data_IF_077505568195
#
_entry.id   IF_077505568195
#
_cell.length_a   1.000
_cell.length_b   1.000
_cell.length_c   1.000
_cell.angle_alpha   90.00
_cell.angle_beta   90.00
_cell.angle_gamma   90.00
#
_symmetry.space_group_name_H-M   'P 1'
#
loop_
_entity.id
_entity.type
_entity.pdbx_description
1 polymer ?
#
# COMPACT_ATOMS: atom_id res chain seq x y z
N UNK A 1 -27.99 22.34 -46.45
CA UNK A 1 -27.90 21.37 -46.16
C UNK A 1 -28.46 20.79 -44.38
N UNK A 2 -29.36 20.56 -44.00
CA UNK A 2 -30.16 20.40 -42.61
C UNK A 2 -28.85 19.15 -41.70
N UNK A 3 -27.77 19.77 -41.24
CA UNK A 3 -27.11 18.50 -40.36
C UNK A 3 -28.20 18.49 -39.15
N UNK A 4 -28.97 17.14 -39.77
CA UNK A 4 -30.01 16.20 -38.76
C UNK A 4 -29.28 17.03 -37.07
N UNK A 5 -29.80 17.46 -36.56
CA UNK A 5 -29.73 18.21 -34.92
C UNK A 5 -29.80 16.51 -34.07
N UNK A 6 -30.36 15.50 -34.27
CA UNK A 6 -29.93 14.10 -33.95
C UNK A 6 -29.10 13.66 -33.54
N UNK A 7 -27.89 13.61 -35.14
CA UNK A 7 -26.34 13.15 -35.70
C UNK A 7 -25.53 13.98 -34.68
N UNK A 8 -25.96 15.22 -34.50
CA UNK A 8 -24.48 15.84 -33.61
C UNK A 8 -24.99 15.87 -31.79
N UNK A 9 -26.23 15.57 -31.52
CA UNK A 9 -26.35 15.35 -29.83
C UNK A 9 -25.82 13.78 -30.03
N UNK A 10 -26.13 13.04 -30.82
CA UNK A 10 -25.59 11.59 -30.43
C UNK A 10 -23.87 11.48 -30.32
N UNK A 11 -22.93 12.58 -31.18
CA UNK A 11 -21.99 12.31 -31.41
C UNK A 11 -21.53 13.21 -29.99
N UNK A 12 -22.11 14.49 -29.31
CA UNK A 12 -21.84 14.55 -28.16
C UNK A 12 -21.77 13.97 -27.04
N UNK A 13 -22.89 13.35 -27.19
CA UNK A 13 -23.54 12.13 -25.97
C UNK A 13 -22.43 11.24 -25.31
N UNK A 14 -21.84 10.76 -27.14
CA UNK A 14 -20.28 9.66 -27.28
C UNK A 14 -19.14 10.12 -26.41
N UNK A 15 -19.17 11.79 -27.12
CA UNK A 15 -18.01 12.59 -26.35
C UNK A 15 -18.22 12.54 -25.11
N UNK A 16 -19.03 13.32 -24.38
CA UNK A 16 -19.32 12.90 -22.84
C UNK A 16 -19.22 11.95 -22.24
N UNK A 17 -19.83 10.21 -22.96
CA UNK A 17 -19.82 9.05 -22.12
C UNK A 17 -18.33 8.83 -22.08
N UNK A 18 -17.07 9.30 -22.93
CA UNK A 18 -15.88 8.29 -23.34
C UNK A 18 -14.97 9.37 -22.13
N UNK A 19 -15.26 10.85 -22.56
CA UNK A 19 -14.77 11.32 -21.50
C UNK A 19 -15.13 11.00 -19.65
N UNK A 20 -16.23 10.49 -19.55
CA UNK A 20 -17.06 9.98 -17.98
C UNK A 20 -16.00 8.80 -17.88
N UNK A 21 -15.89 8.24 -18.81
CA UNK A 21 -15.63 6.75 -18.96
C UNK A 21 -13.72 6.73 -18.76
N UNK A 22 -13.02 7.41 -19.34
CA UNK A 22 -11.41 8.00 -19.32
C UNK A 22 -11.33 7.89 -17.60
N UNK A 23 -12.14 9.43 -17.05
CA UNK A 23 -11.97 9.63 -15.40
C UNK A 23 -11.90 8.60 -14.56
N UNK A 24 -12.93 7.56 -15.35
CA UNK A 24 -13.40 6.53 -14.31
C UNK A 24 -12.16 5.53 -14.24
N UNK A 25 -11.73 4.99 -15.01
CA UNK A 25 -10.51 3.80 -15.39
C UNK A 25 -9.24 4.80 -14.61
N UNK A 26 -8.71 5.88 -15.03
CA UNK A 26 -7.88 7.13 -14.23
C UNK A 26 -8.17 6.68 -12.76
N UNK A 27 -8.87 7.05 -12.33
CA UNK A 27 -9.34 7.09 -10.98
C UNK A 27 -9.16 6.03 -10.38
N UNK A 28 -10.26 5.04 -10.92
CA UNK A 28 -9.89 3.15 -10.84
C UNK A 28 -8.26 2.93 -10.57
N UNK A 29 -7.31 3.38 -11.68
CA UNK A 29 -5.82 2.96 -11.66
C UNK A 29 -5.11 3.45 -10.41
N UNK A 30 -5.54 5.03 -10.11
CA UNK A 30 -4.98 5.49 -9.05
C UNK A 30 -5.24 4.76 -7.43
N UNK A 31 -6.41 4.60 -7.83
CA UNK A 31 -7.06 3.53 -5.90
C UNK A 31 -6.03 2.57 -5.94
N UNK A 32 -6.14 1.73 -6.98
CA UNK A 32 -5.14 0.62 -7.01
C UNK A 32 -3.89 0.15 -6.87
N UNK A 33 -3.45 1.58 -7.51
CA UNK A 33 -1.83 1.51 -7.41
C UNK A 33 -1.52 2.06 -6.22
N UNK A 34 -2.67 2.77 -5.31
CA UNK A 34 -2.29 3.56 -4.39
C UNK A 34 -2.63 2.34 -3.02
N UNK A 35 -3.50 1.36 -3.14
CA UNK A 35 -3.65 0.26 -2.13
C UNK A 35 -2.73 -0.67 -2.49
N UNK A 36 -2.01 -1.13 -3.49
CA UNK A 36 -1.05 -1.92 -3.50
C UNK A 36 0.51 -1.10 -2.69
N UNK A 37 0.85 0.04 -2.90
CA UNK A 37 1.82 0.65 -2.74
C UNK A 37 1.56 0.71 -0.69
N UNK A 38 0.19 1.04 -0.43
CA UNK A 38 0.36 0.90 1.11
C UNK A 38 0.31 -0.52 1.75
N UNK A 39 -0.10 -1.67 1.12
CA UNK A 39 0.08 -3.15 0.70
C UNK A 39 1.58 -3.25 1.70
N UNK A 40 2.50 -3.25 0.74
CA UNK A 40 4.14 -3.08 0.48
C UNK A 40 4.60 -1.93 1.13
N UNK A 41 4.12 -0.69 2.00
CA UNK A 41 4.50 -0.21 2.73
C UNK A 41 4.73 -0.90 4.26
N UNK A 42 3.21 -1.34 4.19
CA UNK A 42 2.94 -1.92 5.58
C UNK A 42 3.44 -3.28 5.86
N UNK A 43 3.78 -4.55 4.92
CA UNK A 43 4.57 -5.68 4.89
C UNK A 43 5.80 -5.41 5.29
N UNK A 44 6.23 -4.06 4.25
CA UNK A 44 8.02 -4.05 4.79
C UNK A 44 8.09 -3.14 5.56
N UNK A 45 7.57 -2.12 6.58
CA UNK A 45 7.60 -1.95 7.65
C UNK A 45 7.56 -2.89 8.71
N UNK A 46 6.50 -3.51 9.01
CA UNK A 46 6.91 -4.78 9.76
C UNK A 46 8.04 -5.73 9.82
N UNK A 47 8.69 -5.64 8.94
CA UNK A 47 9.63 -7.22 8.76
C UNK A 47 10.78 -6.51 9.41
N UNK A 48 11.02 -5.39 8.78
CA UNK A 48 12.19 -4.44 9.08
C UNK A 48 11.91 -3.88 10.46
N UNK A 49 11.15 -3.88 11.05
CA UNK A 49 10.51 -3.55 12.51
C UNK A 49 10.83 -5.22 13.38
N UNK A 50 10.30 -5.82 12.84
CA UNK A 50 10.95 -7.67 13.44
C UNK A 50 11.92 -7.64 13.08
N UNK A 51 13.31 -7.04 12.19
CA UNK A 51 14.68 -7.34 11.92
C UNK A 51 15.17 -6.54 12.84
N UNK A 52 15.00 -5.27 13.02
CA UNK A 52 15.71 -4.66 14.29
C UNK A 52 15.64 -5.25 15.72
N UNK A 53 14.68 -5.65 15.83
CA UNK A 53 14.44 -6.74 17.13
C UNK A 53 14.96 -7.47 17.16
N UNK A 54 15.24 -8.31 16.16
CA UNK A 54 15.95 -9.65 16.45
C UNK A 54 17.57 -9.41 15.95
N UNK A 55 17.77 -8.54 15.50
CA UNK A 55 19.45 -8.23 15.03
C UNK A 55 19.93 -7.11 15.97
N UNK A 56 19.83 -6.93 17.50
CA UNK A 56 19.46 -5.32 18.38
C UNK A 56 21.27 -5.00 18.58
N UNK A 57 22.51 -6.40 18.41
CA UNK A 57 23.62 -5.66 18.72
C UNK A 57 24.40 -6.80 17.21
N UNK A 58 24.00 -6.56 16.01
CA UNK A 58 24.84 -7.15 14.91
C UNK A 58 23.93 -6.13 13.68
N UNK A 59 25.24 -5.00 13.93
CA UNK A 59 24.84 -4.30 12.52
C UNK A 59 24.81 -4.68 10.99
N UNK A 60 25.73 -5.37 11.03
CA UNK A 60 25.96 -6.33 9.73
C UNK A 60 24.87 -7.11 9.24
N UNK A 61 24.64 -8.11 10.42
CA UNK A 61 22.91 -8.80 10.03
C UNK A 61 22.11 -8.02 10.19
N UNK A 62 22.00 -7.08 10.71
CA UNK A 62 21.13 -6.29 10.50
C UNK A 62 20.62 -5.38 8.88
N UNK A 63 21.91 -4.87 8.71
CA UNK A 63 22.05 -4.65 7.30
C UNK A 63 21.70 -5.39 6.50
N UNK A 64 22.14 -6.70 5.85
CA UNK A 64 21.76 -7.40 5.18
C UNK A 64 19.99 -8.34 5.28
N UNK A 65 19.63 -8.15 6.26
CA UNK A 65 18.34 -8.25 6.94
C UNK A 65 17.35 -7.27 5.99
N UNK A 66 17.69 -5.94 6.22
CA UNK A 66 17.09 -4.89 5.38
C UNK A 66 17.34 -4.73 4.11
N UNK A 67 18.37 -5.07 3.30
CA UNK A 67 18.42 -5.37 2.04
C UNK A 67 17.52 -6.47 1.55
N UNK A 68 18.01 -7.26 2.10
CA UNK A 68 16.87 -8.91 1.71
C UNK A 68 15.68 -8.11 1.68
N UNK A 69 14.79 -7.43 2.88
CA UNK A 69 13.64 -7.22 3.07
C UNK A 69 13.25 -6.48 1.96
N UNK A 70 13.86 -5.17 1.56
CA UNK A 70 13.90 -4.61 0.84
C UNK A 70 13.62 -4.98 -1.04
N UNK A 71 14.64 -5.90 -1.22
CA UNK A 71 14.21 -6.63 -2.22
C UNK A 71 13.42 -7.61 -2.23
N UNK A 72 12.46 -8.45 -1.18
CA UNK A 72 11.59 -9.42 -1.12
C UNK A 72 10.31 -7.95 -1.51
N UNK A 73 10.18 -7.23 -1.11
CA UNK A 73 8.85 -6.39 -1.06
C UNK A 73 8.88 -5.22 -2.57
N UNK A 74 10.12 -5.35 -3.03
CA UNK A 74 10.36 -5.10 -4.45
C UNK A 74 10.48 -3.02 -4.27
N UNK A 75 10.70 -2.81 -2.89
CA UNK A 75 10.91 -1.17 -2.45
C UNK A 75 12.09 -1.05 -2.05
N UNK A 76 12.74 0.06 -2.09
CA UNK A 76 14.29 0.83 -1.74
C UNK A 76 13.49 1.90 -0.50
N UNK A 77 15.12 2.14 -0.12
CA UNK A 77 15.15 2.74 1.08
C UNK A 77 14.35 4.18 1.04
N UNK A 78 14.73 4.95 -0.18
CA UNK A 78 14.75 5.75 -1.04
C UNK A 78 12.79 6.17 -0.95
N UNK A 79 12.06 4.65 -1.93
CA UNK A 79 10.93 5.19 -1.84
C UNK A 79 10.49 4.52 -0.73
N UNK A 80 10.69 3.98 0.43
CA UNK A 80 10.04 4.06 1.69
C UNK A 80 10.05 5.24 2.58
N UNK A 81 11.07 6.20 2.60
CA UNK A 81 11.38 7.17 3.26
C UNK A 81 10.45 8.83 2.87
N UNK A 82 10.27 8.25 1.20
CA UNK A 82 9.23 9.17 0.93
C UNK A 82 7.77 8.99 0.66
N UNK A 83 7.54 7.81 0.95
CA UNK A 83 6.35 7.27 1.10
C UNK A 83 6.23 7.97 2.58
N UNK A 84 6.87 7.37 3.66
CA UNK A 84 6.68 7.86 4.95
C UNK A 84 6.33 9.51 4.82
N UNK A 85 7.46 10.09 4.07
CA UNK A 85 6.60 11.22 3.93
C UNK A 85 5.49 11.74 2.77
N UNK A 86 5.01 11.00 2.14
CA UNK A 86 4.04 11.58 1.69
C UNK A 86 2.68 11.28 2.66
N UNK A 87 2.88 10.26 3.30
CA UNK A 87 2.09 9.96 4.50
C UNK A 87 1.75 10.88 5.45
N UNK A 88 2.78 11.32 6.30
CA UNK A 88 2.66 12.52 6.95
C UNK A 88 1.98 13.65 6.84
N UNK A 89 1.66 14.07 5.48
CA UNK A 89 1.06 14.71 4.85
C UNK A 89 -0.08 14.66 5.22
N UNK A 90 -0.53 13.67 5.20
CA UNK A 90 -2.51 12.93 4.91
C UNK A 90 -2.33 12.21 6.35
N UNK A 91 -3.01 13.55 7.45
CA UNK A 91 -2.60 12.27 9.08
C UNK A 91 -3.82 11.55 8.99
N UNK A 92 -5.40 11.45 8.33
CA UNK A 92 -6.05 10.45 8.21
C UNK A 92 -5.91 9.25 7.90
N UNK A 93 -5.21 9.36 6.60
CA UNK A 93 -4.28 8.62 5.57
C UNK A 93 -3.08 7.40 6.54
N UNK A 94 -2.78 8.44 7.27
CA UNK A 94 -1.31 7.87 8.36
C UNK A 94 -2.14 6.89 9.47
N UNK A 95 -2.89 7.29 10.34
CA UNK A 95 -3.49 6.70 11.07
C UNK A 95 -4.05 4.96 10.78
N UNK A 96 -4.81 5.00 9.75
CA UNK A 96 -5.46 4.38 9.13
C UNK A 96 -4.26 3.10 8.76
N UNK A 97 -3.29 3.51 8.16
CA UNK A 97 -1.86 2.58 7.94
C UNK A 97 -1.17 2.49 9.39
N UNK A 98 -0.98 2.99 10.09
CA UNK A 98 -0.90 2.76 11.80
C UNK A 98 -1.70 1.77 12.18
N UNK A 99 -2.64 1.46 12.19
CA UNK A 99 -4.15 0.58 12.50
C UNK A 99 -3.48 -0.71 11.67
N UNK A 100 -3.52 -0.41 10.51
CA UNK A 100 -2.90 -1.72 9.99
C UNK A 100 -1.27 -2.60 10.12
N UNK A 101 -0.47 -1.77 10.34
CA UNK A 101 0.79 -1.80 11.11
C UNK A 101 0.64 -2.60 12.09
N UNK A 102 -0.29 -2.11 13.41
CA UNK A 102 -0.26 -2.93 14.64
C UNK A 102 -1.23 -3.69 14.47
N UNK A 103 -2.43 -3.78 13.95
CA UNK A 103 -3.20 -5.29 13.72
C UNK A 103 -2.60 -6.48 13.13
N UNK A 104 -1.42 -6.28 12.13
CA UNK A 104 -0.72 -6.87 11.49
C UNK A 104 0.71 -7.71 12.56
N UNK A 105 1.37 -6.51 13.34
CA UNK A 105 2.09 -6.49 14.20
C UNK A 105 0.86 -7.65 15.71
N UNK A 106 0.30 -7.33 15.72
CA UNK A 106 -0.84 -8.49 17.06
C UNK A 106 -0.97 -9.52 16.10
N UNK A 107 -1.63 -9.92 14.95
CA UNK A 107 -1.63 -11.18 14.58
C UNK A 107 -0.85 -11.74 14.53
N UNK A 108 0.53 -11.33 14.21
CA UNK A 108 1.82 -12.08 14.16
C UNK A 108 2.01 -12.55 15.63
N UNK A 109 1.87 -11.79 16.67
CA UNK A 109 2.03 -11.81 18.06
C UNK A 109 1.28 -13.02 18.33
N UNK A 110 -0.12 -13.31 18.08
CA UNK A 110 -1.32 -14.53 18.43
C UNK A 110 -0.66 -15.42 17.88
N UNK A 111 -0.14 -15.62 16.30
CA UNK A 111 0.37 -16.65 15.79
C UNK A 111 1.33 -17.34 16.03
N UNK A 112 2.53 -16.50 17.19
CA UNK A 112 3.53 -17.13 17.50
C UNK A 112 3.56 -17.79 19.00
N UNK A 113 2.15 -17.15 19.14
CA UNK A 113 1.71 -18.47 20.64
C UNK A 113 0.83 -19.38 20.65
N UNK A 114 1.55 -20.01 20.71
CA UNK A 114 1.46 -21.68 20.49
C UNK A 114 0.29 -21.87 21.89
N UNK A 115 -1.26 -21.96 21.31
CA UNK A 115 -2.06 -22.36 22.68
C UNK A 115 -1.47 -23.57 24.01
N UNK A 116 -1.38 -22.95 24.73
CA UNK A 116 -0.33 -23.60 26.00
C UNK A 116 -1.79 -24.61 26.59
N UNK A 117 -2.55 -25.21 26.04
CA UNK A 117 -3.87 -25.79 26.74
C UNK A 117 -4.22 -26.78 25.72
N UNK A 118 -3.58 -28.41 25.59
CA UNK A 118 -3.66 -29.50 25.47
C UNK A 118 -1.98 -29.59 25.60
N UNK A 119 -2.12 -30.66 26.85
CA UNK A 119 -2.43 -31.89 27.34
C UNK A 119 -2.34 -31.84 29.01
N UNK A 120 -2.95 -32.40 29.77
CA UNK A 120 -2.70 -33.31 30.90
C UNK A 120 -1.97 -34.17 30.64
#
# INVERSE_FOLDING_TARGET
MAVRPFKTFLIILILIVAGVGAIYIVQSRRHYTRRMQYERFVSAYVALSIAREKYPSSPDSLSMAYDSILAAHGVDSAWLSSFAASLSADIHQSSRIWDKIVARLDSLRTASQPDSTNTN
#
